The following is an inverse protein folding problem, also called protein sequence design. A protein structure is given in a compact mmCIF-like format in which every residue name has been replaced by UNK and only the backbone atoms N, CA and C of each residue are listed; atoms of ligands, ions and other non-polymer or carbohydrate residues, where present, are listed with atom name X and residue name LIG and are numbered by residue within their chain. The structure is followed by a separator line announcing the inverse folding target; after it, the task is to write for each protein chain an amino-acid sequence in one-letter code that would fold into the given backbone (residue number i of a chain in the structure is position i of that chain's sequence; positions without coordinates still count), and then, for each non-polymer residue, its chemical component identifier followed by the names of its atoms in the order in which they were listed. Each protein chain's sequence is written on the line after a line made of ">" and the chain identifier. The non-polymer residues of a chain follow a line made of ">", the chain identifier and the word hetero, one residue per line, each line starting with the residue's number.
data_IF_777481044642
#
_entry.id   IF_777481044642
#
_cell.length_a   1.000
_cell.length_b   1.000
_cell.length_c   1.000
_cell.angle_alpha   90.00
_cell.angle_beta   90.00
_cell.angle_gamma   90.00
#
_symmetry.space_group_name_H-M   'P 1'
#
loop_
_entity.id
_entity.type
_entity.pdbx_description
1 polymer ?
#
# COMPACT_ATOMS: atom_id res chain seq x y z
N UNK A 1 16.73 -1.79 -14.48
CA UNK A 1 16.47 -1.46 -12.63
C UNK A 1 16.87 -0.66 -12.42
N UNK A 2 15.74 0.76 -11.79
CA UNK A 2 16.27 2.04 -11.47
C UNK A 2 16.12 1.60 -10.06
N UNK A 3 16.95 2.52 -9.02
CA UNK A 3 16.95 2.35 -7.65
C UNK A 3 17.26 3.44 -7.25
N UNK A 4 16.57 4.25 -6.47
CA UNK A 4 16.79 5.26 -5.52
C UNK A 4 16.40 5.61 -4.21
N UNK A 5 17.52 5.60 -3.57
CA UNK A 5 16.53 5.13 -1.59
C UNK A 5 17.21 7.35 -1.67
N UNK A 6 15.82 7.69 -0.59
CA UNK A 6 16.16 8.97 -0.76
C UNK A 6 15.81 9.16 0.71
N UNK A 7 16.42 10.16 1.48
CA UNK A 7 16.18 10.43 2.83
C UNK A 7 15.80 11.49 3.45
N UNK A 8 14.90 11.89 4.16
CA UNK A 8 14.07 12.94 5.32
C UNK A 8 14.82 13.13 5.95
N UNK A 9 15.84 14.24 5.87
CA UNK A 9 16.73 14.69 7.12
C UNK A 9 15.80 15.11 8.74
N UNK A 10 14.29 14.96 8.75
CA UNK A 10 14.01 15.57 9.81
C UNK A 10 13.03 14.43 11.00
N UNK A 11 12.56 13.36 9.81
CA UNK A 11 12.29 12.22 10.88
C UNK A 11 13.72 11.12 10.43
N UNK A 12 14.49 11.46 9.45
CA UNK A 12 15.64 10.09 9.19
C UNK A 12 15.13 8.85 8.71
N UNK A 13 14.02 9.49 8.00
CA UNK A 13 13.58 8.08 6.82
C UNK A 13 14.04 8.34 5.55
N UNK A 14 13.84 6.87 5.34
CA UNK A 14 14.40 6.39 3.62
C UNK A 14 13.49 6.19 2.83
N UNK A 15 12.87 6.56 2.39
CA UNK A 15 12.03 6.00 0.88
C UNK A 15 12.32 5.66 -0.10
N UNK A 16 11.88 4.47 -0.84
CA UNK A 16 12.65 3.74 -2.11
C UNK A 16 12.04 3.77 -2.97
N UNK A 17 12.79 4.25 -4.58
CA UNK A 17 11.49 4.46 -6.07
C UNK A 17 12.48 3.65 -6.41
N UNK A 18 11.53 2.63 -7.03
CA UNK A 18 12.32 1.41 -8.01
C UNK A 18 11.51 1.64 -9.44
N UNK A 19 11.99 0.69 -10.24
CA UNK A 19 11.53 1.04 -11.11
C UNK A 19 12.29 0.14 -12.42
N UNK A 20 12.16 -0.90 -13.36
CA UNK A 20 12.46 -1.50 -14.19
C UNK A 20 13.05 -1.05 -15.11
N UNK A 21 12.98 -0.01 -15.71
CA UNK A 21 13.16 1.35 -16.62
C UNK A 21 13.08 2.47 -16.41
N UNK A 22 13.95 3.11 -17.70
CA UNK A 22 12.92 4.42 -17.79
C UNK A 22 11.81 4.43 -18.78
N UNK A 23 10.81 5.08 -18.94
CA UNK A 23 9.74 5.03 -19.06
C UNK A 23 8.88 4.08 -18.67
N UNK A 24 9.26 3.93 -17.49
CA UNK A 24 8.43 2.46 -16.83
C UNK A 24 7.43 2.64 -15.95
N UNK A 25 6.86 1.73 -15.39
CA UNK A 25 5.89 1.55 -14.46
C UNK A 25 7.25 1.61 -12.90
N UNK A 26 6.73 2.65 -12.22
CA UNK A 26 7.45 2.50 -10.88
C UNK A 26 5.88 2.10 -9.76
N UNK A 27 7.17 1.79 -8.45
CA UNK A 27 6.84 2.36 -7.08
C UNK A 27 7.42 2.29 -5.85
N UNK A 28 6.98 3.25 -5.15
CA UNK A 28 7.68 3.90 -4.18
C UNK A 28 7.20 3.13 -2.36
N UNK A 29 8.68 2.79 -1.64
CA UNK A 29 8.34 2.34 -0.67
C UNK A 29 8.48 3.79 0.38
N UNK A 30 7.85 3.73 1.74
CA UNK A 30 7.39 4.38 3.01
C UNK A 30 8.01 6.19 2.49
N UNK A 31 7.02 6.52 1.58
CA UNK A 31 7.10 8.28 1.26
C UNK A 31 6.87 9.19 2.28
N UNK A 32 7.63 10.20 2.63
CA UNK A 32 7.16 10.87 3.36
C UNK A 32 6.40 12.37 2.82
N UNK A 33 5.25 12.96 3.38
CA UNK A 33 4.53 13.60 2.67
C UNK A 33 4.76 15.13 2.88
N UNK A 34 6.44 15.68 3.58
CA UNK A 34 7.07 17.25 3.04
C UNK A 34 7.76 16.73 2.06
N UNK A 35 7.92 15.08 1.05
CA UNK A 35 9.20 15.01 0.23
C UNK A 35 8.31 14.52 -0.98
N UNK A 36 6.99 15.19 -0.79
CA UNK A 36 6.01 14.74 -2.36
C UNK A 36 6.30 15.42 -3.32
N UNK A 37 6.59 16.48 -2.90
CA UNK A 37 7.32 17.34 -4.65
C UNK A 37 8.30 17.05 -4.68
N UNK A 38 9.58 16.39 -4.11
CA UNK A 38 10.81 15.80 -4.46
C UNK A 38 10.26 14.37 -5.54
N UNK A 39 9.59 14.03 -4.97
CA UNK A 39 9.61 12.26 -5.02
C UNK A 39 8.59 12.66 -6.98
N UNK A 40 7.85 13.55 -6.97
CA UNK A 40 6.82 14.17 -8.44
C UNK A 40 8.13 14.42 -9.45
N UNK A 41 9.12 15.44 -8.42
CA UNK A 41 10.32 15.90 -9.98
C UNK A 41 10.93 14.93 -10.22
N UNK A 42 11.62 13.76 -9.40
CA UNK A 42 12.10 12.72 -9.68
C UNK A 42 11.33 11.59 -10.80
N UNK A 43 10.11 11.15 -10.18
CA UNK A 43 9.03 10.76 -11.66
C UNK A 43 9.41 11.48 -13.17
N UNK A 44 9.17 12.64 -13.08
CA UNK A 44 9.59 13.13 -14.12
C UNK A 44 10.04 13.34 -14.96
N UNK A 45 11.80 13.45 -14.32
CA UNK A 45 13.06 13.11 -14.52
C UNK A 45 13.53 11.69 -15.34
N UNK A 46 13.02 10.61 -14.49
CA UNK A 46 13.20 9.39 -14.97
C UNK A 46 12.17 9.21 -15.51
N UNK A 47 11.15 9.77 -16.59
CA UNK A 47 10.35 9.14 -16.91
C UNK A 47 9.29 8.12 -16.60
N UNK A 48 8.94 8.61 -15.38
CA UNK A 48 8.50 7.10 -14.18
C UNK A 48 7.13 7.79 -14.53
N UNK A 49 6.37 6.64 -14.65
CA UNK A 49 4.73 6.56 -13.83
C UNK A 49 4.77 5.65 -12.61
N UNK A 50 4.45 6.45 -11.48
CA UNK A 50 3.74 5.91 -10.26
C UNK A 50 2.95 5.32 -10.61
N UNK A 51 2.77 3.88 -9.85
CA UNK A 51 1.79 3.09 -10.40
C UNK A 51 1.04 2.46 -8.72
N UNK A 52 2.52 2.09 -7.96
CA UNK A 52 1.95 1.68 -6.08
C UNK A 52 2.93 2.79 -5.37
N UNK A 53 2.17 3.18 -4.18
CA UNK A 53 3.02 3.19 -3.33
C UNK A 53 3.22 2.89 -2.26
N UNK A 54 3.70 1.98 -1.09
CA UNK A 54 4.04 1.24 -0.25
C UNK A 54 4.26 1.77 1.19
N UNK A 55 3.27 1.94 2.48
CA UNK A 55 3.94 1.99 3.48
C UNK A 55 4.21 0.29 4.14
N UNK A 56 5.30 0.23 4.69
CA UNK A 56 5.37 -0.82 5.59
C UNK A 56 4.85 -0.99 6.46
N UNK A 57 4.49 0.23 7.28
CA UNK A 57 3.96 0.18 8.65
C UNK A 57 2.99 1.43 8.89
N UNK A 58 2.52 1.93 9.45
CA UNK A 58 1.61 2.85 10.35
C UNK A 58 2.80 3.78 10.95
N UNK A 59 3.89 4.42 10.21
CA UNK A 59 4.70 5.33 10.46
C UNK A 59 4.11 6.13 12.26
N UNK A 60 5.10 6.78 12.83
CA UNK A 60 4.82 8.11 13.96
C UNK A 60 5.69 8.98 14.13
N UNK A 61 6.98 8.86 13.34
CA UNK A 61 7.55 9.83 13.70
C UNK A 61 7.63 10.83 11.89
N UNK A 62 6.30 10.32 11.51
CA UNK A 62 6.03 11.18 10.15
C UNK A 62 4.49 10.93 9.15
N UNK A 63 4.11 11.90 8.60
CA UNK A 63 3.28 11.75 7.93
C UNK A 63 3.34 11.31 6.87
N UNK A 64 2.78 10.11 6.28
CA UNK A 64 2.99 9.65 5.54
C UNK A 64 2.56 10.44 3.88
N UNK A 65 2.98 10.03 2.66
CA UNK A 65 3.16 10.64 1.41
C UNK A 65 2.17 10.14 0.31
N UNK A 66 1.38 8.55 1.02
CA UNK A 66 0.47 8.05 0.33
C UNK A 66 -0.37 8.52 -0.12
N UNK A 67 -1.19 9.20 0.81
CA UNK A 67 -2.37 10.15 -0.13
C UNK A 67 -2.04 11.43 -1.01
N UNK A 68 -1.43 11.91 -0.73
CA UNK A 68 -1.19 12.68 -1.74
C UNK A 68 -0.14 12.65 -3.49
N UNK A 69 0.69 11.12 -3.05
CA UNK A 69 1.16 10.83 -4.06
C UNK A 69 -0.41 10.13 -4.73
N UNK A 70 -0.80 9.04 -3.63
CA UNK A 70 -2.57 8.92 -4.97
C UNK A 70 -3.13 9.92 -5.36
N UNK A 71 -3.48 11.08 -5.06
CA UNK A 71 -3.91 11.87 -5.52
C UNK A 71 -3.35 13.06 -6.79
N UNK A 72 -2.61 13.17 -6.85
CA UNK A 72 -1.32 13.59 -7.89
C UNK A 72 -1.10 12.82 -8.86
N UNK A 73 -1.41 11.45 -8.94
CA UNK A 73 -0.73 10.33 -9.78
C UNK A 73 -1.87 9.29 -9.84
N UNK A 74 -2.41 9.23 -9.80
CA UNK A 74 -3.74 8.04 -9.54
C UNK A 74 -2.74 6.38 -9.01
N UNK A 75 -2.17 6.72 -8.29
CA UNK A 75 -1.30 5.34 -8.08
C UNK A 75 -2.15 4.30 -6.50
N UNK A 76 -1.76 2.94 -6.75
CA UNK A 76 -2.53 2.55 -5.57
C UNK A 76 -1.71 2.30 -4.57
N UNK A 77 -2.55 2.48 -3.16
CA UNK A 77 -1.84 2.49 -1.60
C UNK A 77 -1.98 1.18 -1.37
N UNK A 78 -0.67 1.29 -1.02
CA UNK A 78 -0.96 -0.37 -0.39
C UNK A 78 -0.31 -0.22 1.21
N UNK A 79 -0.35 -1.31 1.95
CA UNK A 79 -0.10 -1.70 3.47
C UNK A 79 -1.05 -3.14 3.77
N UNK A 80 -0.33 -3.24 4.49
CA UNK A 80 -0.48 -4.81 5.33
C UNK A 80 -2.33 -4.91 5.69
N UNK A 81 -2.69 -6.52 5.76
CA UNK A 81 -3.96 -6.23 6.01
C UNK A 81 -4.35 -5.98 7.31
N UNK A 82 -3.25 -6.14 8.27
CA UNK A 82 -3.43 -5.42 9.35
C UNK A 82 -3.48 -4.01 10.03
N UNK A 83 -2.98 -3.49 8.73
CA UNK A 83 -2.96 -1.86 9.17
C UNK A 83 -4.70 -1.47 9.60
N UNK A 84 -4.62 -1.01 10.82
CA UNK A 84 -5.46 0.46 11.09
C UNK A 84 -5.87 1.62 10.03
N UNK A 85 -5.10 1.65 9.19
CA UNK A 85 -5.20 2.68 7.90
C UNK A 85 -6.75 3.14 7.23
N UNK A 86 -7.56 4.27 7.15
CA UNK A 86 -8.90 3.70 7.21
C UNK A 86 -9.34 4.11 5.50
N UNK A 87 -7.42 4.22 4.62
CA UNK A 87 -7.68 4.99 3.44
C UNK A 87 -7.05 4.56 2.89
N UNK A 88 -6.62 2.74 2.53
CA UNK A 88 -5.47 2.26 1.43
C UNK A 88 -6.35 1.25 0.53
N UNK A 89 -5.69 1.82 -1.12
CA UNK A 89 -6.18 1.25 -1.62
C UNK A 89 -6.27 -0.34 -1.95
N UNK A 90 -5.27 -0.85 -1.44
CA UNK A 90 -5.19 -2.24 -1.81
C UNK A 90 -4.27 -3.25 -0.15
N UNK A 91 -4.98 -3.83 -0.27
CA UNK A 91 -4.14 -4.78 1.66
C UNK A 91 -3.37 -5.67 0.61
N UNK A 92 -2.24 -6.46 1.67
CA UNK A 92 -1.76 -7.56 1.41
C UNK A 92 -1.88 -8.12 2.42
N UNK A 93 -1.67 -9.33 2.23
CA UNK A 93 -1.26 -10.50 3.19
C UNK A 93 0.45 -10.95 3.07
N UNK A 94 0.42 -11.78 4.37
CA UNK A 94 2.08 -12.88 4.03
C UNK A 94 1.95 -13.43 2.91
N UNK A 95 3.64 -13.65 2.35
CA UNK A 95 3.16 -14.51 0.83
C UNK A 95 2.46 -13.91 -0.25
N UNK A 96 2.14 -12.47 -0.14
CA UNK A 96 1.45 -12.19 -1.35
C UNK A 96 2.53 -11.69 -2.41
N UNK A 97 2.35 -11.04 -3.55
CA UNK A 97 3.38 -10.35 -4.16
C UNK A 97 2.79 -8.99 -4.62
N UNK A 98 3.50 -8.02 -4.56
CA UNK A 98 3.21 -6.87 -4.99
C UNK A 98 4.53 -6.32 -6.11
N UNK A 99 3.29 -6.20 -7.40
CA UNK A 99 4.18 -6.04 -8.94
C UNK A 99 3.93 -4.70 -9.36
N UNK A 100 4.90 -4.44 -9.80
CA UNK A 100 4.79 -3.41 -10.90
C UNK A 100 5.23 -4.22 -12.58
N UNK A 101 5.19 -3.63 -13.51
CA UNK A 101 5.89 -4.23 -14.82
C UNK A 101 7.59 -3.96 -14.91
N UNK A 102 7.93 -5.80 -14.76
CA UNK A 102 9.60 -6.04 -14.74
C UNK A 102 9.87 -6.28 -13.18
N UNK A 103 9.15 -6.08 -12.17
CA UNK A 103 9.63 -5.87 -10.97
C UNK A 103 8.01 -6.64 -9.76
N UNK A 104 8.55 -7.43 -9.29
CA UNK A 104 8.14 -8.10 -7.63
C UNK A 104 8.45 -7.83 -6.37
N UNK A 105 8.17 -7.75 -5.74
CA UNK A 105 8.39 -7.85 -3.86
C UNK A 105 7.18 -8.60 -3.69
N UNK A 106 7.63 -9.80 -3.12
CA UNK A 106 7.58 -10.86 -2.01
C UNK A 106 7.33 -10.07 -0.15
N UNK A 107 5.62 -10.29 -0.57
CA UNK A 107 5.29 -9.71 1.06
C UNK A 107 5.85 -10.57 1.70
N UNK A 108 6.11 -10.05 3.40
CA UNK A 108 6.89 -10.60 4.67
C UNK A 108 5.74 -10.04 5.52
N UNK A 109 5.06 -10.66 6.63
CA UNK A 109 4.62 -10.04 7.23
C UNK A 109 5.42 -10.18 8.69
N UNK A 110 6.05 -9.13 9.38
CA UNK A 110 7.35 -9.19 10.49
C UNK A 110 6.73 -7.91 11.39
N UNK A 111 5.16 -8.44 12.07
CA UNK A 111 5.20 -7.50 13.00
C UNK A 111 6.60 -7.85 14.29
N UNK A 112 6.11 -6.48 15.19
CA UNK A 112 7.43 -6.59 16.32
C UNK A 112 7.36 -5.08 16.46
N UNK A 113 7.23 -3.65 15.60
CA UNK A 113 8.04 -2.58 15.87
C UNK A 113 6.23 -1.97 15.63
N UNK A 114 5.33 -2.31 14.81
CA UNK A 114 3.91 -2.61 15.65
C UNK A 114 3.49 -3.91 14.81
N UNK A 115 2.41 -3.96 15.30
CA UNK A 115 1.17 -4.78 14.72
C UNK A 115 0.85 -5.34 13.15
N UNK A 116 0.86 -3.92 12.40
CA UNK A 116 0.96 -4.28 11.34
C UNK A 116 2.31 -4.05 10.26
N UNK A 117 3.11 -4.43 10.64
CA UNK A 117 4.81 -4.07 9.95
C UNK A 117 4.81 -5.41 8.87
N UNK A 118 5.28 -5.02 8.22
CA UNK A 118 5.32 -5.32 6.91
C UNK A 118 6.98 -6.02 6.40
N UNK A 119 7.70 -6.53 6.06
CA UNK A 119 9.02 -6.41 4.98
C UNK A 119 8.98 -6.96 3.58
N UNK A 120 9.93 -6.21 2.52
CA UNK A 120 9.41 -6.37 1.39
C UNK A 120 10.68 -7.07 0.75
N UNK A 121 10.81 -8.31 0.30
CA UNK A 121 11.57 -9.02 -0.49
C UNK A 121 11.72 -8.78 -2.04
N UNK A 122 12.86 -8.15 -2.53
CA UNK A 122 13.44 -7.92 -4.05
C UNK A 122 14.26 -8.89 -4.50
N UNK A 123 14.29 -10.00 -5.00
CA UNK A 123 15.62 -10.76 -5.44
C UNK A 123 16.74 -10.78 -4.09
N UNK A 124 17.78 -9.82 -4.84
CA UNK A 124 18.98 -9.39 -4.06
C UNK A 124 18.65 -8.67 -2.66
N UNK A 125 17.77 -7.80 -2.38
CA UNK A 125 17.25 -7.00 -1.16
C UNK A 125 15.86 -7.21 -0.46
N UNK A 126 15.54 -6.99 0.54
CA UNK A 126 14.86 -6.90 1.49
C UNK A 126 14.47 -5.32 1.86
N UNK A 127 13.48 -4.92 2.06
CA UNK A 127 13.20 -3.54 2.46
C UNK A 127 12.44 -4.43 4.07
N UNK A 128 12.76 -3.73 5.28
CA UNK A 128 12.86 -4.25 6.20
C UNK A 128 11.74 -3.12 7.67
N UNK A 129 11.24 -2.20 6.31
CA UNK A 129 10.66 -1.04 7.32
C UNK A 129 11.37 -0.81 8.88
N UNK A 130 10.35 -1.06 9.88
CA UNK A 130 11.42 -0.61 11.23
C UNK A 130 11.76 -1.88 11.87
N UNK A 131 11.11 -3.18 11.27
CA UNK A 131 11.52 -4.60 12.12
C UNK A 131 12.83 -4.57 11.99
N UNK A 132 13.42 -4.50 11.42
CA UNK A 132 15.30 -4.40 11.09
C UNK A 132 15.50 -3.63 10.90
N UNK A 133 16.84 -2.60 11.83
CA UNK A 133 17.74 -1.73 11.15
C UNK A 133 18.86 -2.06 11.31
N UNK A 134 20.28 -1.23 10.61
CA UNK A 134 21.54 -1.15 10.41
C UNK A 134 21.62 -1.08 12.25
N UNK A 135 22.21 -2.26 12.24
CA UNK A 135 22.67 -2.55 14.09
C UNK A 135 22.03 -2.08 14.92
N UNK A 136 20.53 -2.55 14.48
CA UNK A 136 19.80 -2.49 15.79
C UNK A 136 18.15 -2.83 15.38
N UNK A 137 16.94 -2.36 15.29
CA UNK A 137 15.77 -3.25 15.38
C UNK A 137 15.52 -1.78 15.76
N UNK A 138 13.80 -1.71 15.02
CA UNK A 138 12.65 -0.95 15.78
C UNK A 138 12.86 -0.76 17.15
N UNK A 139 12.14 0.36 17.65
CA UNK A 139 11.19 -0.13 19.26
C UNK A 139 9.93 -0.42 19.08
N UNK A 140 9.48 -1.31 20.36
CA UNK A 140 8.32 -2.21 20.57
C UNK A 140 7.31 -1.87 21.84
N UNK A 141 7.33 -0.46 21.91
CA UNK A 141 7.02 -0.31 23.01
C UNK A 141 5.65 0.61 22.94
N UNK A 142 5.58 1.14 21.69
CA UNK A 142 4.21 2.03 20.92
C UNK A 142 3.55 0.83 19.47
N UNK A 143 2.22 1.18 19.75
CA UNK A 143 0.92 0.53 17.87
C UNK A 143 1.35 -0.61 18.40
N UNK A 144 1.18 -1.18 20.01
CA UNK A 144 0.94 -2.53 19.86
C UNK A 144 2.09 -3.55 19.77
N UNK A 145 3.45 -2.82 19.70
CA UNK A 145 4.68 -3.85 19.38
C UNK A 145 4.92 -4.10 20.31
N UNK A 146 5.90 -5.41 20.06
CA UNK A 146 5.66 -6.85 20.48
C UNK A 146 7.32 -7.15 20.35
N UNK A 147 8.15 -7.16 21.09
CA UNK A 147 9.84 -7.31 21.40
C UNK A 147 9.87 -9.24 21.01
N UNK A 148 9.06 -9.74 21.36
CA UNK A 148 8.55 -11.39 21.15
C UNK A 148 8.17 -11.43 19.64
N UNK A 149 7.31 -10.83 19.77
CA UNK A 149 6.86 -11.01 17.80
C UNK A 149 7.91 -10.46 16.88
N UNK A 150 8.87 -9.36 17.00
CA UNK A 150 10.12 -9.04 16.66
C UNK A 150 10.66 -9.68 16.59
N UNK A 151 11.43 -10.68 17.70
CA UNK A 151 12.21 -12.07 17.85
C UNK A 151 12.17 -12.93 16.41
N UNK A 152 10.61 -13.39 16.60
CA UNK A 152 10.05 -14.37 15.61
C UNK A 152 10.41 -13.86 14.24
N UNK A 153 10.03 -12.74 13.77
CA UNK A 153 10.06 -11.55 12.55
C UNK A 153 11.54 -11.75 12.67
N UNK A 154 12.37 -11.89 13.19
CA UNK A 154 13.59 -11.42 12.81
C UNK A 154 14.31 -12.83 12.72
N UNK A 155 14.23 -13.49 13.61
CA UNK A 155 14.96 -14.82 14.06
C UNK A 155 14.62 -16.06 12.63
N UNK A 156 13.30 -16.11 13.02
CA UNK A 156 12.62 -16.75 11.82
C UNK A 156 11.99 -16.61 10.66
N UNK A 157 12.58 -15.59 10.06
CA UNK A 157 11.98 -14.81 9.10
C UNK A 157 13.22 -14.59 8.48
N UNK A 158 13.81 -12.81 8.80
CA UNK A 158 14.64 -12.00 7.97
C UNK A 158 15.95 -12.54 8.01
N UNK A 159 16.60 -13.24 9.25
CA UNK A 159 17.74 -14.43 9.38
C UNK A 159 17.63 -15.59 8.75
N UNK A 160 16.13 -15.82 7.92
CA UNK A 160 16.65 -17.35 7.19
C UNK A 160 17.02 -16.84 5.33
N UNK A 161 16.98 -15.40 5.37
CA UNK A 161 17.08 -15.10 4.20
C UNK A 161 18.62 -15.17 3.63
N UNK A 162 19.26 -15.29 2.57
CA UNK A 162 21.09 -15.59 2.42
C UNK A 162 20.98 -14.23 3.35
N UNK A 163 22.62 -14.74 2.74
CA UNK A 163 23.72 -14.21 3.96
C UNK A 163 24.17 -12.39 3.66
N UNK A 164 24.16 -12.24 1.74
CA UNK A 164 24.41 -11.79 0.65
C UNK A 164 23.19 -10.70 0.64
N UNK A 165 22.20 -10.72 1.31
CA UNK A 165 20.97 -10.04 0.85
C UNK A 165 21.02 -8.70 1.52
N UNK A 166 20.76 -7.84 1.12
CA UNK A 166 21.03 -6.71 1.50
C UNK A 166 19.74 -6.14 2.27
N UNK A 167 20.14 -5.28 3.45
CA UNK A 167 19.16 -4.90 3.84
C UNK A 167 18.81 -3.15 3.93
N UNK A 168 17.84 -2.80 3.49
CA UNK A 168 17.35 -1.42 3.69
C UNK A 168 15.89 -1.33 4.78
N UNK A 169 16.62 -0.27 5.31
CA UNK A 169 15.58 -0.16 6.48
C UNK A 169 14.85 1.27 6.11
N UNK A 170 13.47 1.17 6.96
CA UNK A 170 12.67 2.62 6.66
C UNK A 170 13.18 3.91 7.33
N UNK A 171 14.33 3.08 8.79
CA UNK A 171 15.04 4.70 9.49
C UNK A 171 16.68 4.37 9.49
N UNK A 172 17.28 5.49 9.61
CA UNK A 172 18.70 5.43 10.11
C UNK A 172 19.20 6.37 11.00
N UNK A 173 20.01 6.99 11.80
CA UNK A 173 20.07 7.79 12.49
C UNK A 173 21.58 8.40 12.39
N UNK A 174 22.72 7.53 11.83
CA UNK A 174 23.83 7.46 11.75
C UNK A 174 24.06 7.98 10.48
N UNK A 175 23.86 8.33 9.45
CA UNK A 175 24.16 8.21 8.30
C UNK A 175 24.62 6.51 7.45
N UNK A 176 24.29 5.42 7.95
CA UNK A 176 24.53 4.78 7.41
C UNK A 176 23.61 4.15 6.61
N UNK A 177 23.63 3.60 5.43
CA UNK A 177 22.56 3.69 4.24
C UNK A 177 22.48 2.18 3.70
N UNK A 178 23.04 1.26 3.97
CA UNK A 178 22.66 0.07 3.82
C UNK A 178 23.24 -1.24 4.15
N UNK A 179 22.73 -2.46 4.96
CA UNK A 179 23.92 -3.56 5.56
C UNK A 179 23.29 -4.95 4.59
N UNK A 180 23.74 -6.03 5.39
CA UNK A 180 23.68 -7.27 4.91
C UNK A 180 22.67 -7.91 5.92
N UNK A 181 22.09 -9.13 5.97
CA UNK A 181 21.42 -10.14 6.17
C UNK A 181 22.91 -10.43 7.15
N UNK A 182 23.77 -11.41 6.86
CA UNK A 182 25.27 -11.67 6.97
C UNK A 182 25.32 -10.96 7.77
N UNK A 183 25.29 -9.54 7.99
CA UNK A 183 26.20 -8.78 8.64
C UNK A 183 25.41 -8.55 10.23
N UNK A 184 24.20 -8.13 9.77
CA UNK A 184 23.28 -7.66 10.98
C UNK A 184 22.71 -9.50 11.87
N UNK A 185 23.34 -10.89 11.04
CA UNK A 185 23.65 -11.80 12.54
C UNK A 185 24.91 -11.29 13.02
N UNK A 186 25.81 -10.87 12.85
CA UNK A 186 27.25 -11.26 13.12
C UNK A 186 27.24 -9.94 13.90
N UNK A 187 26.92 -9.01 14.12
CA UNK A 187 27.18 -7.37 14.68
C UNK A 187 25.92 -6.84 14.94
N UNK A 188 24.99 -7.05 14.75
CA UNK A 188 23.98 -6.22 15.17
C UNK A 188 23.63 -6.75 16.81
N UNK A 189 23.93 -5.91 17.69
CA UNK A 189 23.84 -6.09 18.98
C UNK A 189 22.89 -6.22 20.01
N UNK A 190 21.56 -5.85 19.49
CA UNK A 190 20.09 -6.70 19.53
C UNK A 190 20.33 -8.25 19.19
N UNK A 191 20.91 -8.91 18.23
CA UNK A 191 20.62 -9.71 17.92
C UNK A 191 22.00 -10.71 18.71
N UNK A 192 22.70 -10.26 19.26
CA UNK A 192 23.44 -10.85 20.14
C UNK A 192 22.94 -11.66 21.63
N UNK A 193 21.64 -12.35 21.38
CA UNK A 193 20.88 -12.87 22.02
C UNK A 193 21.06 -14.19 22.21
N UNK A 194 20.53 -15.39 23.45
CA UNK A 194 20.64 -16.43 23.56
C UNK A 194 19.30 -17.11 23.56
N UNK A 195 18.53 -15.78 23.50
CA UNK A 195 16.77 -16.44 23.75
C UNK A 195 16.06 -15.63 23.67
N UNK A 196 14.84 -15.89 22.77
CA UNK A 196 13.37 -14.75 22.63
C UNK A 196 13.54 -13.77 24.40
N UNK A 197 13.72 -14.38 25.21
CA UNK A 197 13.65 -13.68 26.51
C UNK A 197 14.43 -12.75 27.23
N UNK A 198 15.90 -13.34 26.60
CA UNK A 198 16.51 -12.08 26.62
C UNK A 198 16.60 -10.86 25.73
N UNK A 199 16.05 -11.62 24.52
CA UNK A 199 15.72 -10.25 23.37
C UNK A 199 14.45 -9.27 24.28
N UNK A 200 13.37 -9.82 24.49
CA UNK A 200 13.09 -9.21 25.18
C UNK A 200 12.90 -8.33 26.44
N UNK A 201 13.61 -9.03 27.36
CA UNK A 201 14.49 -7.98 28.43
C UNK A 201 14.77 -6.95 27.97
N UNK A 202 16.03 -7.06 26.74
CA UNK A 202 17.13 -6.14 26.24
C UNK A 202 16.05 -4.98 25.54
N UNK A 203 15.18 -5.05 24.75
CA UNK A 203 14.04 -4.28 24.46
C UNK A 203 13.34 -3.73 25.46
N UNK A 204 12.65 -3.95 26.21
CA UNK A 204 11.87 -3.68 27.15
C UNK A 204 13.03 -2.34 28.48
N UNK A 205 14.07 -2.77 28.20
CA UNK A 205 15.44 -1.93 28.69
C UNK A 205 15.92 -0.91 28.21
N UNK A 206 15.40 -0.60 26.58
CA UNK A 206 16.21 0.32 25.95
C UNK A 206 15.67 1.72 26.33
N UNK A 207 14.65 2.22 27.42
CA UNK A 207 14.20 3.90 28.11
C UNK A 207 14.16 4.88 26.97
N UNK A 208 13.88 4.56 25.56
CA UNK A 208 14.22 5.89 24.55
C UNK A 208 12.80 6.52 25.43
N UNK A 209 12.93 7.86 24.63
CA UNK A 209 12.20 8.97 24.69
C UNK A 209 10.86 8.51 23.55
N UNK A 210 9.72 9.78 24.38
CA UNK A 210 8.69 9.14 23.39
C UNK A 210 9.07 9.94 21.83
N UNK A 211 8.28 9.12 20.97
CA UNK A 211 8.39 9.82 19.47
C UNK A 211 8.07 11.25 19.41
N UNK A 212 8.35 12.25 18.59
CA UNK A 212 8.01 13.56 18.77
C UNK A 212 6.77 13.65 18.14
N UNK A 213 6.31 13.09 17.46
CA UNK A 213 5.40 13.59 16.43
C UNK A 213 4.55 12.37 16.64
N UNK A 214 4.48 11.34 17.15
CA UNK A 214 3.57 10.23 17.59
C UNK A 214 1.97 10.43 17.59
N UNK A 215 1.88 11.88 18.60
CA UNK A 215 0.46 12.32 18.56
C UNK A 215 -0.35 12.88 17.47
N UNK A 216 0.84 13.99 16.03
CA UNK A 216 0.18 13.92 15.26
C UNK A 216 -0.10 13.09 13.63
N UNK A 217 1.14 11.99 13.71
CA UNK A 217 1.74 11.45 12.94
C UNK A 217 0.40 9.90 12.80
N UNK A 218 0.75 9.27 13.79
CA UNK A 218 -0.11 8.60 13.93
C UNK A 218 -1.76 8.26 13.69
N UNK A 219 -2.30 9.80 14.10
CA UNK A 219 -3.63 9.86 13.42
C UNK A 219 -3.54 10.60 12.13
N UNK A 220 -2.82 11.15 11.53
CA UNK A 220 -2.95 11.61 10.10
C UNK A 220 -3.06 10.38 9.48
N UNK A 221 -2.05 9.46 10.20
CA UNK A 221 -1.45 7.94 9.25
C UNK A 221 -2.78 7.06 9.13
N UNK A 222 -3.97 7.44 10.21
CA UNK A 222 -4.90 6.54 10.18
C UNK A 222 -5.76 7.16 9.29
N UNK A 223 -5.80 8.55 8.89
CA UNK A 223 -7.08 9.36 7.43
C UNK A 223 -6.76 9.57 6.68
N UNK A 224 -5.61 8.65 5.90
CA UNK A 224 -5.06 9.03 4.71
C UNK A 224 -5.70 9.34 3.22
N UNK A 225 -6.85 10.23 3.19
CA UNK A 225 -7.57 10.40 2.47
C UNK A 225 -9.37 10.59 2.08
N UNK A 226 -9.81 10.50 0.60
CA UNK A 226 -11.53 10.84 0.50
C UNK A 226 -12.23 10.23 1.17
N UNK A 227 -13.09 10.25 1.67
CA UNK A 227 -14.24 10.01 2.65
C UNK A 227 -15.62 9.96 1.50
N UNK A 228 -15.73 8.11 1.37
CA UNK A 228 -16.70 7.60 0.28
C UNK A 228 -18.16 8.31 0.90
N UNK A 229 -18.45 9.04 2.35
CA UNK A 229 -19.60 9.53 2.87
C UNK A 229 -19.58 11.26 1.91
N UNK A 230 -18.74 11.70 1.25
CA UNK A 230 -19.01 12.96 0.89
C UNK A 230 -19.77 12.36 -0.75
N UNK A 231 -19.51 10.91 -0.84
CA UNK A 231 -19.89 10.87 -2.68
C UNK A 231 -21.16 10.25 -2.29
N UNK A 232 -21.14 9.63 -1.08
CA UNK A 232 -23.07 9.21 -0.86
C UNK A 232 -23.67 10.06 -0.70
N UNK A 233 -23.55 11.25 0.15
CA UNK A 233 -24.20 12.57 -0.20
C UNK A 233 -24.88 13.78 -1.34
N UNK A 234 -23.76 13.11 -2.09
CA UNK A 234 -24.06 13.51 -3.96
C UNK A 234 -24.97 12.21 -4.85
N UNK A 235 -25.40 11.45 -4.03
CA UNK A 235 -26.27 10.09 -4.95
C UNK A 235 -25.38 9.38 -5.64
N UNK A 236 -24.17 9.21 -5.27
CA UNK A 236 -23.24 8.91 -6.31
C UNK A 236 -22.34 7.39 -6.02
N UNK A 237 -23.25 7.17 -4.75
CA UNK A 237 -22.88 5.55 -4.35
C UNK A 237 -23.88 5.20 -4.01
N UNK A 238 -23.99 3.27 -4.36
CA UNK A 238 -24.76 2.35 -4.60
C UNK A 238 -24.46 1.86 -3.12
N UNK A 239 -25.51 1.35 -2.27
CA UNK A 239 -24.72 0.58 -1.01
C UNK A 239 -24.79 -1.02 -1.69
N UNK A 240 -24.01 -1.93 -1.21
CA UNK A 240 -24.21 -3.50 -1.45
C UNK A 240 -25.60 -3.81 -1.76
N UNK A 241 -26.85 -3.50 -1.28
CA UNK A 241 -27.83 -4.22 -1.77
C UNK A 241 -28.39 -3.13 -2.65
N UNK A 242 -28.49 -2.22 -2.96
CA UNK A 242 -28.63 -1.89 -4.50
C UNK A 242 -27.78 -2.32 -5.64
N UNK A 243 -26.60 -2.37 -5.31
CA UNK A 243 -25.61 -2.97 -6.13
C UNK A 243 -26.51 -4.08 -7.02
N UNK A 244 -26.79 -5.05 -5.27
CA UNK A 244 -27.05 -6.56 -6.09
C UNK A 244 -28.39 -6.42 -6.69
N UNK A 245 -29.12 -5.57 -6.27
CA UNK A 245 -30.51 -5.30 -6.68
C UNK A 245 -30.30 -5.00 -8.70
N UNK A 246 -29.38 -4.52 -8.81
CA UNK A 246 -29.09 -4.31 -10.02
C UNK A 246 -28.30 -5.09 -11.10
N UNK A 247 -27.62 -5.68 -10.14
CA UNK A 247 -27.39 -7.36 -11.16
C UNK A 247 -27.87 -7.72 -12.66
N UNK A 248 -27.76 -7.72 -13.97
CA UNK A 248 -28.49 -7.52 -14.78
C UNK A 248 -29.36 -6.85 -15.75
N UNK A 249 -29.20 -6.02 -14.75
CA UNK A 249 -30.15 -4.42 -14.99
C UNK A 249 -29.39 -3.93 -16.72
N UNK A 250 -30.20 -3.64 -17.56
CA UNK A 250 -29.94 -3.51 -19.08
C UNK A 250 -29.05 -1.91 -18.93
N UNK A 251 -29.42 -0.51 -18.16
CA UNK A 251 -28.99 0.50 -17.81
C UNK A 251 -28.08 0.32 -16.79
N UNK A 252 -27.10 -0.48 -16.35
CA UNK A 252 -26.19 -0.50 -15.42
C UNK A 252 -24.96 -1.61 -16.47
N UNK A 253 -23.57 -0.59 -15.84
CA UNK A 253 -22.59 -1.41 -16.30
C UNK A 253 -21.79 -1.48 -15.01
N UNK A 254 -20.79 -2.50 -14.61
CA UNK A 254 -20.54 -2.88 -13.50
C UNK A 254 -18.82 -3.01 -13.53
N UNK A 255 -18.49 -2.06 -13.47
CA UNK A 255 -16.80 -2.20 -13.82
C UNK A 255 -15.67 -2.21 -12.14
N UNK A 256 -15.40 -3.50 -12.33
CA UNK A 256 -14.12 -4.34 -11.03
C UNK A 256 -12.95 -3.21 -11.66
N UNK A 257 -12.24 -2.31 -10.56
CA UNK A 257 -10.88 -1.66 -10.87
C UNK A 257 -9.87 -2.20 -10.25
N UNK A 258 -10.33 -3.68 -9.76
CA UNK A 258 -9.23 -4.28 -8.62
C UNK A 258 -8.34 -5.05 -9.95
N UNK A 259 -6.91 -5.33 -9.20
CA UNK A 259 -5.83 -6.37 -10.20
C UNK A 259 -6.41 -7.85 -10.40
N UNK A 260 -5.66 -8.51 -11.41
CA UNK A 260 -6.33 -9.79 -11.63
C UNK A 260 -5.89 -10.57 -10.45
N UNK A 261 -4.71 -10.33 -10.00
CA UNK A 261 -4.48 -10.95 -8.45
C UNK A 261 -5.30 -11.20 -7.13
N UNK A 262 -5.97 -9.83 -6.94
CA UNK A 262 -7.15 -9.78 -6.32
C UNK A 262 -8.30 -10.52 -6.64
N UNK A 263 -8.55 -10.43 -7.79
CA UNK A 263 -10.12 -11.13 -8.93
C UNK A 263 -9.85 -12.50 -8.30
N UNK A 264 -8.70 -13.01 -8.41
CA UNK A 264 -8.36 -14.89 -8.39
C UNK A 264 -8.45 -14.84 -7.06
N UNK A 265 -7.86 -14.35 -6.32
CA UNK A 265 -8.11 -14.62 -4.73
C UNK A 265 -9.61 -14.27 -4.34
N UNK A 266 -10.15 -13.09 -4.78
CA UNK A 266 -11.72 -13.18 -3.93
C UNK A 266 -12.59 -13.32 -5.02
N UNK A 267 -12.34 -13.56 -6.31
CA UNK A 267 -13.51 -13.78 -7.00
C UNK A 267 -13.95 -12.32 -7.95
N UNK A 268 -15.31 -12.61 -8.76
CA UNK A 268 -15.78 -11.83 -9.38
C UNK A 268 -16.90 -11.56 -9.39
N UNK A 269 -17.53 -10.15 -9.96
CA UNK A 269 -19.02 -9.94 -9.69
C UNK A 269 -19.57 -10.32 -11.46
N UNK A 270 -20.72 -11.24 -11.49
CA UNK A 270 -20.95 -11.49 -12.52
C UNK A 270 -21.67 -10.67 -13.61
N UNK A 271 -20.56 -10.55 -14.79
CA UNK A 271 -21.16 -9.49 -15.91
C UNK A 271 -19.83 -8.10 -15.89
N UNK A 272 -19.33 -7.96 -15.03
CA UNK A 272 -18.75 -6.97 -14.68
C UNK A 272 -17.49 -7.05 -16.07
N UNK A 273 -17.08 -5.56 -16.36
CA UNK A 273 -15.97 -5.46 -17.19
C UNK A 273 -15.01 -5.03 -16.49
N UNK A 274 -13.91 -5.54 -16.59
CA UNK A 274 -12.55 -5.40 -15.50
C UNK A 274 -11.63 -3.93 -16.57
N UNK A 275 -11.63 -3.03 -15.64
CA UNK A 275 -10.56 -1.87 -15.69
C UNK A 275 -9.87 -1.86 -15.05
N UNK A 276 -8.76 -2.37 -14.70
CA UNK A 276 -7.63 -1.80 -13.04
C UNK A 276 -7.54 -0.49 -13.24
N UNK A 277 -7.88 -0.12 -12.16
CA UNK A 277 -7.39 1.35 -11.76
C UNK A 277 -6.18 1.98 -11.90
N UNK A 278 -4.99 1.73 -12.23
CA UNK A 278 -4.07 2.31 -12.92
C UNK A 278 -3.57 2.68 -14.28
N UNK A 279 -4.66 2.31 -14.85
CA UNK A 279 -5.32 2.47 -16.36
C UNK A 279 -6.49 3.27 -16.36
N UNK A 280 -6.99 3.85 -15.61
CA UNK A 280 -8.15 4.14 -15.43
C UNK A 280 -8.38 5.46 -16.37
N UNK A 281 -7.58 6.01 -16.48
CA UNK A 281 -7.18 7.20 -17.42
C UNK A 281 -7.40 7.11 -18.84
N UNK A 282 -6.54 6.33 -19.71
CA UNK A 282 -6.57 5.42 -20.83
C UNK A 282 -7.90 4.84 -21.24
N UNK A 283 -8.64 4.11 -19.65
CA UNK A 283 -10.21 4.20 -20.26
C UNK A 283 -11.11 5.30 -20.05
N UNK A 284 -11.19 5.81 -19.53
CA UNK A 284 -11.91 7.02 -19.47
C UNK A 284 -12.11 8.08 -20.65
N UNK A 285 -10.70 8.58 -21.29
CA UNK A 285 -10.62 9.49 -22.48
C UNK A 285 -11.09 8.85 -23.65
N UNK A 286 -11.56 9.59 -24.42
CA UNK A 286 -12.12 9.81 -25.87
C UNK A 286 -11.24 8.15 -26.36
N UNK A 287 -11.63 7.95 -27.26
CA UNK A 287 -11.63 6.37 -27.71
C UNK A 287 -11.12 5.31 -26.41
N UNK A 288 -11.34 5.60 -25.22
CA UNK A 288 -10.83 4.26 -24.11
C UNK A 288 -12.10 4.09 -24.06
N UNK A 289 -11.95 2.14 -23.78
CA UNK A 289 -13.39 1.76 -23.80
C UNK A 289 -14.01 1.55 -22.51
N UNK A 290 -13.84 2.44 -21.69
CA UNK A 290 -15.06 2.87 -20.89
C UNK A 290 -15.78 3.66 -21.55
N UNK A 291 -15.58 4.91 -22.37
CA UNK A 291 -15.74 5.71 -22.18
C UNK A 291 -16.70 5.61 -23.39
N UNK A 292 -16.48 4.81 -25.07
CA UNK A 292 -17.17 4.60 -25.77
C UNK A 292 -18.36 3.46 -25.29
N UNK A 293 -18.25 2.61 -24.01
CA UNK A 293 -19.20 1.74 -23.81
C UNK A 293 -19.97 2.38 -23.44
N UNK A 294 -19.75 3.55 -22.41
CA UNK A 294 -20.85 4.52 -22.08
C UNK A 294 -21.34 5.45 -22.75
N UNK A 295 -20.89 5.35 -24.19
CA UNK A 295 -21.51 6.59 -24.74
C UNK A 295 -22.37 5.71 -26.19
N UNK A 296 -22.00 4.67 -26.30
CA UNK A 296 -23.04 3.82 -27.12
C UNK A 296 -23.99 3.24 -26.63
N UNK A 297 -24.27 3.03 -25.34
CA UNK A 297 -24.89 2.51 -24.29
C UNK A 297 -26.16 3.00 -23.65
N UNK A 298 -25.39 3.93 -23.16
CA UNK A 298 -26.00 5.58 -22.17
C UNK A 298 -26.01 4.29 -21.06
N UNK A 299 -25.45 3.51 -20.50
CA UNK A 299 -25.28 2.65 -19.62
C UNK A 299 -24.82 3.89 -18.22
N UNK A 300 -25.29 4.06 -16.90
CA UNK A 300 -24.80 4.03 -15.47
C UNK A 300 -23.38 3.03 -15.51
N UNK A 301 -22.25 3.91 -15.36
CA UNK A 301 -21.00 2.98 -15.29
C UNK A 301 -20.92 2.83 -13.45
N UNK A 302 -20.64 1.87 -12.80
CA UNK A 302 -21.34 1.23 -11.86
C UNK A 302 -19.49 0.95 -11.20
N UNK A 303 -18.71 1.23 -10.74
CA UNK A 303 -17.37 1.32 -10.23
C UNK A 303 -17.16 0.61 -9.16
N UNK A 304 -16.64 -0.66 -8.98
CA UNK A 304 -16.36 -1.49 -7.25
C UNK A 304 -14.66 -1.46 -7.24
N UNK A 305 -14.06 -2.03 -6.31
CA UNK A 305 -13.04 -2.21 -5.69
C UNK A 305 -12.99 -3.58 -4.74
N UNK A 306 -12.18 -3.56 -3.67
CA UNK A 306 -11.58 -4.39 -2.58
C UNK A 306 -13.08 -3.56 -1.51
N UNK A 307 -12.56 -2.13 -1.54
CA UNK A 307 -13.23 -1.28 -0.15
C UNK A 307 -14.02 -0.29 -0.39
N UNK A 308 -14.06 0.02 -1.79
CA UNK A 308 -15.13 1.38 -2.62
C UNK A 308 -14.25 2.52 -2.61
N UNK A 309 -12.83 2.10 -1.94
CA UNK A 309 -11.71 3.29 -1.75
C UNK A 309 -11.68 3.70 -3.47
N UNK A 310 -10.63 2.99 -4.10
CA UNK A 310 -10.38 2.99 -5.84
C UNK A 310 -11.85 3.49 -6.67
N UNK A 311 -12.69 2.71 -5.97
CA UNK A 311 -13.91 3.14 -6.98
C UNK A 311 -14.75 4.39 -6.59
N UNK A 312 -14.84 4.97 -5.28
CA UNK A 312 -14.79 6.13 -4.95
C UNK A 312 -14.11 6.98 -5.97
N UNK A 313 -12.54 7.26 -6.32
CA UNK A 313 -11.60 7.78 -6.88
C UNK A 313 -12.43 7.81 -8.51
N UNK A 314 -12.10 6.55 -8.50
CA UNK A 314 -12.72 6.80 -10.45
C UNK A 314 -14.17 7.09 -10.41
N UNK A 315 -15.30 7.16 -9.47
CA UNK A 315 -16.00 8.14 -9.79
C UNK A 315 -15.82 9.73 -10.04
N UNK A 316 -14.67 10.04 -9.41
CA UNK A 316 -13.95 11.98 -9.92
C UNK A 316 -13.44 11.75 -11.02
N UNK A 317 -12.39 10.64 -11.18
CA UNK A 317 -11.89 10.97 -12.72
C UNK A 317 -12.85 10.63 -13.68
N UNK A 318 -13.58 9.58 -13.71
CA UNK A 318 -14.87 9.45 -14.43
C UNK A 318 -15.90 10.82 -14.74
N UNK A 319 -16.05 11.92 -13.79
CA UNK A 319 -16.58 13.35 -13.69
C UNK A 319 -16.07 14.11 -14.70
N UNK A 320 -14.52 13.91 -14.44
CA UNK A 320 -13.09 15.02 -14.92
C UNK A 320 -13.03 14.69 -16.35
N UNK A 321 -13.40 13.30 -16.77
CA UNK A 321 -13.23 13.21 -18.12
C UNK A 321 -14.69 13.21 -19.00
N UNK A 322 -15.30 14.09 -17.94
CA UNK A 322 -16.60 13.88 -18.96
C UNK A 322 -17.62 13.16 -18.82
N UNK A 323 -17.52 12.09 -17.88
CA UNK A 323 -18.39 10.45 -17.67
C UNK A 323 -19.62 11.59 -16.54
N UNK A 324 -20.53 12.09 -16.53
CA UNK A 324 -21.30 11.99 -15.56
C UNK A 324 -22.12 11.23 -14.96
N UNK A 325 -22.58 10.23 -15.64
CA UNK A 325 -23.09 9.08 -15.31
C UNK A 325 -22.54 8.00 -14.48
N UNK A 326 -21.54 8.11 -13.36
CA UNK A 326 -20.82 7.12 -13.18
C UNK A 326 -21.37 7.33 -11.01
N UNK A 327 -21.56 5.72 -11.11
CA UNK A 327 -21.40 5.69 -9.40
C UNK A 327 -19.98 4.62 -8.93
N UNK A 328 -20.35 4.73 -7.41
CA UNK A 328 -19.83 3.30 -7.33
C UNK A 328 -20.05 2.67 -6.21
N UNK A 329 -20.33 1.24 -5.50
CA UNK A 329 -20.49 -0.15 -4.49
C UNK A 329 -19.15 0.89 -3.65
N UNK A 330 -20.08 1.26 -2.38
CA UNK A 330 -20.02 1.60 -1.32
C UNK A 330 -19.34 -0.21 -0.12
N UNK A 331 -18.29 0.37 -0.11
CA UNK A 331 -17.65 -0.82 0.91
C UNK A 331 -16.95 -1.91 -0.36
N UNK A 332 -17.08 -1.81 -1.19
CA UNK A 332 -16.30 -2.76 -2.62
C UNK A 332 -17.28 -4.02 -2.42
N UNK A 333 -16.59 -4.92 -3.05
CA UNK A 333 -16.52 -6.52 -3.23
C UNK A 333 -16.52 -7.11 -1.48
N UNK A 334 -16.41 -6.70 -1.02
CA UNK A 334 -16.17 -6.44 0.67
C UNK A 334 -17.64 -6.47 1.43
N UNK A 335 -18.27 -5.46 0.76
CA UNK A 335 -19.60 -5.11 1.59
C UNK A 335 -20.53 -6.34 0.48
N UNK A 336 -20.38 -6.11 -0.38
CA UNK A 336 -21.31 -6.89 -1.43
C UNK A 336 -21.18 -8.60 -0.84
N UNK A 337 -20.38 -9.09 -0.27
CA UNK A 337 -20.27 -10.39 0.20
C UNK A 337 -20.95 -10.33 1.49
N UNK A 338 -20.38 -9.79 2.10
CA UNK A 338 -21.27 -9.20 3.75
C UNK A 338 -22.75 -9.20 3.48
N UNK A 339 -23.10 -8.47 2.39
CA UNK A 339 -24.65 -8.47 1.62
C UNK A 339 -25.41 -10.01 1.28
N UNK A 340 -24.58 -10.58 0.93
CA UNK A 340 -24.93 -11.75 0.40
C UNK A 340 -25.08 -11.99 -1.27
N UNK A 341 -24.36 -10.89 -1.91
CA UNK A 341 -24.04 -10.82 -3.17
C UNK A 341 -23.45 -12.31 -3.77
N UNK A 342 -23.69 -12.58 -5.19
CA UNK A 342 -23.10 -13.64 -5.62
C UNK A 342 -21.80 -13.16 -6.16
N UNK A 343 -20.97 -13.97 -5.98
CA UNK A 343 -19.64 -14.36 -6.74
C UNK A 343 -19.40 -15.06 -7.34
N UNK A 344 -18.78 -14.94 -8.61
CA UNK A 344 -18.14 -16.07 -9.45
C UNK A 344 -16.56 -16.42 -9.28
N UNK A 345 -15.88 -17.06 -8.60
CA UNK A 345 -15.14 -18.27 -8.80
C UNK A 345 -14.33 -18.59 -9.74
N UNK A 346 -13.61 -17.72 -10.36
CA UNK A 346 -12.78 -18.00 -11.83
C UNK A 346 -11.68 -19.55 -11.56
#
# INVERSE_FOLDING_TARGET
>A
MIFRQLFDSVSGTYSYLLASRVGGEAMILDPVLERVDRYCQLLRELDLKLVKAVDTHLHADHVTGLGELRDRTHCITIMGEETKADVVSMRVSDGDRVTIEGLALDVMYTPGHTDDSYSYLMGDRVFTGDTLLIRGTGRTDFQNGSARAQYESIFNRLLKLPEETLVFPAHDYKGDTVSTIGEEKRYNPRLQVRSVDEYVELMNNLKLPNPKMMDVAVPANIRVGLHQDDLAKQGLSFSAIEAIQSLGRPDILLVDLRETSERAKHGTLPGALHAPYPGIDDSLKPGGMLREVATATGRRVVFFCAYGERSAMAVNAAKEAGLANAAHIAGGIDAWKKAGGPVATG
#
